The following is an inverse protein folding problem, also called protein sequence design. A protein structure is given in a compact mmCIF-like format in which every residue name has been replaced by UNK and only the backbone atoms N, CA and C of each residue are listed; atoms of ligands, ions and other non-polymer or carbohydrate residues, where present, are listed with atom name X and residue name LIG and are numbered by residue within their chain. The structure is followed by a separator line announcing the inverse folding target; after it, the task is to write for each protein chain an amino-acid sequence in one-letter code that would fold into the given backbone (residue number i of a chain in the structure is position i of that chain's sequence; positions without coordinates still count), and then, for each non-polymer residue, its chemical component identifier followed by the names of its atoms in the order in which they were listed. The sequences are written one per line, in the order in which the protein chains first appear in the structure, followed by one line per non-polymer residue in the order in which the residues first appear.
data_IF_361121418588
#
_entry.id   IF_361121418588
#
_cell.length_a   1.000
_cell.length_b   1.000
_cell.length_c   1.000
_cell.angle_alpha   90.00
_cell.angle_beta   90.00
_cell.angle_gamma   90.00
#
_symmetry.space_group_name_H-M   'P 1'
#
loop_
_entity.id
_entity.type
_entity.pdbx_description
1 polymer ?
#
# COMPACT_ATOMS: atom_id res chain seq x y z
N UNK A 1 33.96 36.75 25.32
CA UNK A 1 32.97 37.76 24.19
C UNK A 1 33.01 36.65 22.87
N UNK A 2 31.81 35.95 22.68
CA UNK A 2 32.22 34.55 21.99
C UNK A 2 30.95 35.23 20.51
N UNK A 3 31.54 35.28 19.48
CA UNK A 3 31.02 35.21 17.99
C UNK A 3 30.26 34.27 17.88
N UNK A 4 28.67 34.69 17.39
CA UNK A 4 27.75 33.28 16.98
C UNK A 4 28.22 32.92 15.69
N UNK A 5 27.87 31.52 15.93
CA UNK A 5 28.28 30.69 14.26
C UNK A 5 27.28 30.96 13.30
N UNK A 6 27.91 31.10 12.13
CA UNK A 6 26.78 31.27 10.86
C UNK A 6 25.63 30.01 10.57
N UNK A 7 24.25 30.37 10.71
CA UNK A 7 22.83 29.42 10.31
C UNK A 7 23.24 29.05 9.07
N UNK A 8 22.99 27.46 8.60
CA UNK A 8 23.00 27.25 7.04
C UNK A 8 21.89 27.45 6.50
N UNK A 9 21.88 27.51 4.58
CA UNK A 9 21.53 27.92 3.82
C UNK A 9 19.86 27.31 3.75
N UNK A 10 18.56 27.96 3.93
CA UNK A 10 17.33 27.23 3.98
C UNK A 10 17.01 26.88 2.20
N UNK A 11 16.90 25.61 2.03
CA UNK A 11 16.29 24.95 0.58
C UNK A 11 15.42 25.64 -0.16
N UNK A 12 15.27 26.53 -1.16
CA UNK A 12 14.07 27.00 -1.61
C UNK A 12 13.38 25.82 -2.06
N UNK A 13 11.85 25.93 -2.13
CA UNK A 13 11.01 25.78 -2.85
C UNK A 13 11.28 25.38 -4.75
N UNK A 14 10.76 24.52 -5.17
CA UNK A 14 10.87 24.51 -6.36
C UNK A 14 9.53 23.88 -6.86
N UNK A 15 8.74 25.30 -7.40
CA UNK A 15 7.53 25.34 -8.06
C UNK A 15 7.29 24.40 -9.49
N UNK A 16 7.28 23.37 -9.57
CA UNK A 16 6.86 22.51 -11.21
C UNK A 16 5.72 22.51 -11.50
N UNK A 17 4.96 24.37 -12.23
CA UNK A 17 4.05 24.33 -12.89
C UNK A 17 4.17 25.34 -13.56
N UNK A 18 5.29 25.36 -14.21
CA UNK A 18 5.43 26.17 -15.34
C UNK A 18 5.52 26.18 -16.60
N UNK A 19 6.39 25.10 -16.94
CA UNK A 19 6.90 24.96 -18.15
C UNK A 19 6.34 23.79 -19.39
N UNK A 20 5.27 23.62 -19.21
CA UNK A 20 4.61 22.85 -20.13
C UNK A 20 4.10 23.92 -21.38
N UNK A 21 4.09 24.93 -21.22
CA UNK A 21 3.94 26.32 -22.15
C UNK A 21 5.39 26.58 -23.02
N UNK A 22 5.28 26.31 -24.45
CA UNK A 22 6.35 26.79 -25.83
C UNK A 22 7.14 25.56 -26.17
N UNK A 23 6.73 24.68 -27.44
CA UNK A 23 7.40 24.26 -27.90
C UNK A 23 6.62 22.91 -29.16
N UNK A 24 6.12 24.07 -29.55
CA UNK A 24 5.61 23.18 -31.01
C UNK A 24 6.52 23.76 -32.09
N UNK A 25 6.54 22.81 -33.00
CA UNK A 25 7.19 22.80 -34.44
C UNK A 25 8.30 22.18 -34.66
N UNK A 26 8.74 21.48 -35.90
CA UNK A 26 8.46 21.01 -36.92
C UNK A 26 8.93 20.19 -37.64
N UNK A 27 8.96 18.76 -38.49
CA UNK A 27 9.49 18.06 -39.01
C UNK A 27 8.60 16.79 -39.86
N UNK A 28 8.22 17.87 -40.98
CA UNK A 28 7.62 16.69 -42.04
C UNK A 28 8.86 16.17 -43.44
N UNK A 29 8.84 15.03 -43.61
CA UNK A 29 9.29 14.49 -44.75
C UNK A 29 8.82 13.38 -45.30
N UNK A 30 8.62 12.89 -46.13
CA UNK A 30 7.55 11.64 -46.85
C UNK A 30 8.46 11.28 -47.71
N UNK A 31 8.47 9.57 -47.74
CA UNK A 31 8.44 9.25 -49.03
C UNK A 31 7.92 7.47 -49.23
N UNK A 32 7.03 7.35 -50.62
CA UNK A 32 6.02 6.56 -50.62
C UNK A 32 6.84 5.70 -51.89
N UNK A 33 6.07 4.74 -52.27
CA UNK A 33 5.97 3.18 -53.21
C UNK A 33 6.50 2.43 -52.34
N UNK A 34 5.53 0.55 -53.13
CA UNK A 34 5.15 0.17 -54.12
C UNK A 34 4.74 -1.10 -53.69
N UNK A 35 3.68 -1.16 -53.82
CA UNK A 35 2.84 -2.86 -53.84
C UNK A 35 3.00 -3.53 -55.10
N UNK A 36 3.10 -5.08 -55.52
CA UNK A 36 2.78 -5.39 -56.26
C UNK A 36 1.80 -6.52 -55.47
N UNK A 37 1.20 -7.23 -56.53
CA UNK A 37 -0.93 -8.09 -55.52
C UNK A 37 -0.11 -9.46 -56.25
N UNK A 38 -1.02 -10.22 -55.51
CA UNK A 38 -1.70 -11.60 -55.97
C UNK A 38 -1.29 -12.76 -54.82
N UNK A 39 -2.07 -13.45 -54.52
CA UNK A 39 -2.63 -15.00 -54.43
C UNK A 39 -3.24 -15.51 -53.18
N UNK A 40 -4.92 -15.57 -53.36
CA UNK A 40 -5.63 -16.36 -52.49
C UNK A 40 -5.33 -17.62 -52.72
N UNK A 41 -5.12 -18.77 -51.61
CA UNK A 41 -5.34 -19.46 -51.45
C UNK A 41 -6.03 -20.37 -50.05
N UNK A 42 -7.15 -20.57 -49.76
CA UNK A 42 -7.30 -21.33 -48.64
C UNK A 42 -6.93 -22.53 -47.88
N UNK A 43 -5.92 -22.49 -46.81
CA UNK A 43 -5.68 -23.33 -46.12
C UNK A 43 -6.64 -23.88 -45.07
N UNK A 44 -7.29 -24.85 -45.73
CA UNK A 44 -8.16 -25.77 -44.60
C UNK A 44 -7.40 -26.17 -43.01
N UNK A 45 -7.80 -25.52 -42.26
CA UNK A 45 -7.63 -25.53 -40.97
C UNK A 45 -8.69 -26.21 -40.04
N UNK A 46 -8.73 -27.57 -39.90
CA UNK A 46 -9.40 -28.49 -38.90
C UNK A 46 -9.95 -27.30 -37.67
N UNK A 47 -11.03 -27.62 -37.69
CA UNK A 47 -11.24 -26.78 -36.07
C UNK A 47 -11.46 -28.04 -35.21
N UNK A 48 -10.93 -28.10 -34.97
CA UNK A 48 -11.14 -28.96 -32.96
C UNK A 48 -12.14 -28.13 -32.64
N UNK A 49 -13.51 -28.28 -32.73
CA UNK A 49 -14.29 -27.83 -31.73
C UNK A 49 -13.29 -27.93 -30.38
N UNK A 50 -12.80 -26.68 -29.72
CA UNK A 50 -12.63 -26.46 -28.42
C UNK A 50 -13.74 -26.06 -27.67
N UNK A 51 -13.74 -27.15 -26.65
CA UNK A 51 -15.19 -27.10 -25.32
C UNK A 51 -14.97 -25.81 -25.17
N UNK A 52 -15.88 -25.08 -25.40
CA UNK A 52 -16.08 -23.46 -24.96
C UNK A 52 -16.76 -23.82 -23.41
N UNK A 53 -16.08 -24.40 -22.30
CA UNK A 53 -16.39 -24.19 -21.25
C UNK A 53 -16.85 -23.18 -20.68
N UNK A 54 -18.55 -22.09 -20.70
CA UNK A 54 -18.56 -21.02 -20.41
C UNK A 54 -18.65 -20.74 -18.99
N UNK A 55 -17.35 -20.42 -18.63
CA UNK A 55 -17.16 -20.01 -17.37
C UNK A 55 -18.47 -19.04 -17.03
N UNK A 56 -19.15 -19.37 -16.06
CA UNK A 56 -19.72 -18.57 -15.59
C UNK A 56 -19.21 -17.17 -15.25
N UNK A 57 -19.91 -15.79 -15.23
CA UNK A 57 -18.97 -14.74 -14.32
C UNK A 57 -19.13 -15.17 -13.47
N UNK A 58 -18.46 -15.36 -12.43
CA UNK A 58 -17.71 -15.66 -11.04
C UNK A 58 -19.01 -14.10 -10.20
N UNK A 59 -19.89 -13.94 -9.38
CA UNK A 59 -20.98 -13.14 -8.85
C UNK A 59 -19.53 -13.15 -8.08
N UNK A 60 -19.28 -11.68 -8.26
CA UNK A 60 -18.85 -11.51 -7.01
C UNK A 60 -19.02 -11.48 -5.56
N UNK A 61 -18.26 -11.88 -5.13
CA UNK A 61 -18.83 -12.58 -3.17
C UNK A 61 -18.89 -10.60 -2.68
N UNK A 62 -20.18 -10.91 -2.40
CA UNK A 62 -20.77 -9.92 -1.63
C UNK A 62 -20.56 -9.85 -0.38
N UNK A 63 -19.99 -11.03 0.24
CA UNK A 63 -19.71 -11.39 1.54
C UNK A 63 -17.67 -11.48 1.52
N UNK A 64 -17.19 -10.67 2.11
CA UNK A 64 -15.29 -10.91 2.56
C UNK A 64 -15.54 -12.86 2.48
N UNK A 65 -14.42 -13.57 1.70
CA UNK A 65 -14.26 -14.97 2.61
C UNK A 65 -12.77 -14.69 3.83
N UNK A 66 -12.55 -14.47 4.63
CA UNK A 66 -11.58 -14.88 5.33
C UNK A 66 -10.94 -16.30 5.30
N UNK A 67 -11.13 -17.20 4.79
CA UNK A 67 -10.90 -18.78 4.57
C UNK A 67 -10.66 -19.39 6.53
N UNK A 68 -9.33 -19.76 6.72
CA UNK A 68 -9.17 -20.06 8.22
C UNK A 68 -8.94 -18.84 9.52
N UNK A 69 -8.49 -17.47 8.79
CA UNK A 69 -8.34 -16.60 9.62
C UNK A 69 -9.85 -15.76 10.74
N UNK A 70 -9.31 -15.60 11.56
CA UNK A 70 -10.87 -15.25 12.63
C UNK A 70 -9.97 -13.55 12.60
N UNK A 71 -10.60 -13.03 11.76
CA UNK A 71 -10.96 -11.38 12.05
C UNK A 71 -11.44 -11.10 12.95
N UNK A 72 -10.93 -9.75 13.23
CA UNK A 72 -11.94 -8.85 14.61
C UNK A 72 -13.59 -8.51 14.60
N UNK A 73 -14.02 -8.37 15.07
CA UNK A 73 -15.65 -7.75 14.11
C UNK A 73 -15.58 -6.30 13.12
N UNK A 74 -14.71 -5.72 13.91
CA UNK A 74 -14.54 -4.42 12.86
C UNK A 74 -13.51 -4.93 12.06
N UNK A 75 -12.58 -5.83 12.06
CA UNK A 75 -12.31 -6.13 10.50
C UNK A 75 -13.36 -6.83 9.56
N UNK A 76 -14.38 -7.18 10.11
CA UNK A 76 -15.32 -8.42 9.65
C UNK A 76 -16.28 -7.03 8.86
N UNK A 77 -17.01 -6.03 10.19
CA UNK A 77 -17.96 -4.96 9.32
C UNK A 77 -17.04 -4.22 8.14
N UNK A 78 -15.48 -3.48 8.34
CA UNK A 78 -14.99 -2.63 7.29
C UNK A 78 -14.97 -3.55 5.99
N UNK A 79 -14.36 -5.06 5.75
CA UNK A 79 -14.21 -5.78 4.95
C UNK A 79 -15.49 -5.54 4.17
N UNK A 80 -16.48 -5.83 5.06
CA UNK A 80 -17.70 -6.59 4.51
C UNK A 80 -18.94 -5.14 3.81
N UNK A 81 -18.16 -4.14 4.59
CA UNK A 81 -18.74 -2.40 3.92
C UNK A 81 -17.94 -2.03 2.81
N UNK A 82 -16.36 -2.42 2.36
CA UNK A 82 -15.96 -2.27 1.24
C UNK A 82 -16.42 -3.31 -0.08
N UNK A 83 -16.49 -4.77 0.56
CA UNK A 83 -17.24 -5.52 -0.56
C UNK A 83 -18.64 -5.19 -1.16
N UNK A 84 -19.45 -4.45 0.02
CA UNK A 84 -20.87 -3.38 -0.20
C UNK A 84 -20.98 -2.96 -1.10
N UNK A 85 -19.78 -1.60 -0.79
CA UNK A 85 -19.90 -0.47 -1.72
C UNK A 85 -18.93 -0.06 -2.97
N UNK A 86 -18.03 -1.20 -2.73
CA UNK A 86 -17.35 -0.89 -3.93
C UNK A 86 -15.78 -0.21 -3.59
N UNK A 87 -15.51 0.71 -2.43
CA UNK A 87 -15.63 1.54 -2.07
C UNK A 87 -13.45 1.35 -2.38
N UNK A 88 -13.26 -0.46 -2.81
CA UNK A 88 -12.05 -0.05 -3.16
C UNK A 88 -11.53 0.47 -4.57
N UNK A 89 -12.35 0.40 -5.37
CA UNK A 89 -12.82 0.66 -6.76
C UNK A 89 -12.31 -0.75 -7.64
N UNK A 90 -12.85 -1.41 -7.07
CA UNK A 90 -12.02 -2.42 -7.90
C UNK A 90 -10.57 -3.02 -7.90
N UNK A 91 -10.14 -2.37 -7.20
CA UNK A 91 -8.46 -2.62 -6.66
C UNK A 91 -8.57 -3.84 -5.89
N UNK A 92 -7.20 -4.52 -5.42
CA UNK A 92 -6.96 -4.99 -4.02
C UNK A 92 -6.47 -4.35 -2.99
N UNK A 93 -6.40 -4.64 -2.14
CA UNK A 93 -6.51 -3.96 -0.61
C UNK A 93 -5.85 -4.95 0.04
N UNK A 94 -5.11 -4.08 1.01
CA UNK A 94 -4.92 -4.41 2.52
C UNK A 94 -5.15 -3.81 3.80
N UNK A 95 -6.20 -4.71 4.67
CA UNK A 95 -6.67 -4.02 5.74
C UNK A 95 -5.85 -4.33 7.16
N UNK A 96 -5.52 -3.28 7.91
CA UNK A 96 -4.53 -3.45 9.13
C UNK A 96 -5.28 -2.99 10.22
N UNK A 97 -5.12 -4.38 10.96
CA UNK A 97 -6.30 -4.21 12.59
C UNK A 97 -4.89 -3.63 13.11
N UNK A 98 -5.12 -2.40 14.02
CA UNK A 98 -3.65 -1.99 14.80
C UNK A 98 -4.25 -2.40 16.27
N UNK A 99 -5.53 -2.74 16.53
CA UNK A 99 -5.67 -3.74 17.90
C UNK A 99 -5.68 -5.09 17.52
N UNK A 100 -5.64 -5.35 16.78
CA UNK A 100 -4.80 -6.98 16.48
C UNK A 100 -3.39 -7.18 16.17
N UNK A 101 -2.83 -6.03 15.88
CA UNK A 101 -1.52 -5.97 15.45
C UNK A 101 -1.57 -6.96 13.40
N UNK A 102 -2.54 -6.73 12.89
CA UNK A 102 -2.56 -8.02 11.75
C UNK A 102 -3.14 -7.10 10.60
N UNK A 103 -2.39 -7.75 9.43
CA UNK A 103 -2.38 -7.26 8.24
C UNK A 103 -3.32 -8.75 7.48
N UNK A 104 -4.19 -8.23 6.93
CA UNK A 104 -4.88 -8.74 6.11
C UNK A 104 -5.26 -8.27 4.38
N UNK A 105 -4.46 -9.44 3.31
CA UNK A 105 -4.04 -8.90 2.06
C UNK A 105 -5.77 -9.26 1.20
N UNK A 106 -6.34 -8.65 0.59
CA UNK A 106 -7.44 -9.20 -0.01
C UNK A 106 -7.29 -8.87 -1.52
N UNK A 107 -7.81 -9.94 -2.20
CA UNK A 107 -8.04 -9.54 -3.78
C UNK A 107 -8.90 -8.21 -4.24
N UNK A 108 -9.21 -8.10 -5.36
CA UNK A 108 -10.11 -6.95 -5.80
C UNK A 108 -11.98 -7.45 -5.18
N UNK A 109 -11.84 -8.66 -5.07
CA UNK A 109 -13.43 -9.14 -4.93
C UNK A 109 -13.61 -9.42 -2.83
N UNK A 110 -12.43 -8.73 -2.41
CA UNK A 110 -12.57 -8.91 -1.21
C UNK A 110 -12.49 -10.75 -0.30
N UNK A 111 -12.07 -11.16 -1.25
CA UNK A 111 -11.39 -12.43 -0.78
C UNK A 111 -10.03 -12.62 -0.08
N UNK A 112 -9.71 -12.93 1.30
CA UNK A 112 -8.55 -12.95 1.83
C UNK A 112 -7.80 -14.10 0.99
N UNK A 113 -6.40 -13.41 0.53
CA UNK A 113 -5.23 -14.28 0.28
C UNK A 113 -5.23 -14.46 0.70
N UNK A 114 -4.09 -13.93 1.75
CA UNK A 114 -2.86 -14.04 3.70
C UNK A 114 -3.32 -12.92 4.48
N UNK A 115 -2.87 -13.57 6.02
CA UNK A 115 -3.10 -12.77 6.72
C UNK A 115 -1.17 -13.23 7.40
N UNK A 116 -1.18 -11.72 8.40
CA UNK A 116 0.15 -12.20 8.81
C UNK A 116 0.03 -11.07 10.33
N UNK A 117 0.96 -11.05 11.26
CA UNK A 117 1.03 -10.10 12.43
C UNK A 117 2.04 -9.05 11.64
N UNK A 118 1.84 -7.48 12.12
CA UNK A 118 2.81 -6.74 11.76
C UNK A 118 2.93 -5.49 12.97
N UNK A 119 4.16 -5.25 12.79
CA UNK A 119 4.42 -3.91 13.59
C UNK A 119 4.36 -2.78 13.73
N UNK A 120 3.77 -2.18 14.23
CA UNK A 120 2.94 -0.57 14.49
C UNK A 120 4.03 0.82 14.91
N UNK A 121 3.17 1.86 14.89
CA UNK A 121 3.80 2.71 15.66
C UNK A 121 3.96 2.53 17.65
N UNK A 122 4.36 3.01 17.96
CA UNK A 122 4.95 2.45 19.24
C UNK A 122 3.55 2.93 20.16
N UNK A 123 3.18 4.28 19.84
CA UNK A 123 2.01 5.15 20.11
C UNK A 123 0.44 4.84 19.61
N UNK A 124 -0.14 4.32 20.82
CA UNK A 124 -1.59 4.43 20.21
C UNK A 124 -2.05 5.71 19.82
N UNK A 125 -2.82 5.36 18.59
CA UNK A 125 -3.35 6.68 18.28
C UNK A 125 -3.80 6.28 16.77
N UNK A 126 -4.86 7.46 16.24
CA UNK A 126 -5.70 7.73 14.79
C UNK A 126 -5.03 8.58 13.98
N UNK A 127 -4.38 9.61 14.57
CA UNK A 127 -3.76 11.15 13.35
C UNK A 127 -2.17 10.63 13.58
N UNK A 128 -1.89 11.66 12.56
CA UNK A 128 -0.43 11.78 12.43
C UNK A 128 -0.44 13.73 13.05
N UNK A 129 0.31 14.08 13.72
CA UNK A 129 0.68 15.24 13.86
C UNK A 129 1.02 16.20 12.99
N UNK A 130 0.68 17.36 12.56
CA UNK A 130 1.03 17.65 11.28
C UNK A 130 2.45 18.44 11.38
N UNK A 131 3.15 18.07 9.58
CA UNK A 131 4.40 18.36 9.42
C UNK A 131 5.23 17.26 9.81
N UNK A 132 4.95 15.93 10.55
CA UNK A 132 5.41 15.30 11.40
C UNK A 132 6.62 14.30 9.97
N UNK A 133 6.50 14.28 8.76
CA UNK A 133 6.91 13.42 7.59
C UNK A 133 8.65 14.24 7.41
N UNK A 134 8.37 15.59 7.62
CA UNK A 134 9.33 16.74 7.38
C UNK A 134 10.65 16.61 8.66
N UNK A 135 9.99 16.23 9.81
CA UNK A 135 10.83 15.88 10.88
C UNK A 135 12.02 15.08 11.35
N UNK A 136 13.16 15.46 11.72
CA UNK A 136 14.26 14.35 12.65
C UNK A 136 13.46 13.12 13.10
N UNK A 137 14.03 11.82 12.81
CA UNK A 137 13.41 10.68 14.03
C UNK A 137 13.64 11.52 15.41
N UNK A 138 15.40 11.90 15.31
CA UNK A 138 15.38 12.07 17.17
C UNK A 138 14.24 13.32 17.62
N UNK A 139 13.42 13.97 16.93
CA UNK A 139 13.05 14.72 16.89
C UNK A 139 11.36 14.33 17.19
N UNK A 140 10.97 13.32 17.07
CA UNK A 140 9.49 12.34 17.07
C UNK A 140 8.95 11.77 18.68
N UNK A 141 8.89 12.75 19.43
CA UNK A 141 8.52 12.06 20.78
C UNK A 141 7.33 10.93 20.71
N UNK A 142 7.49 10.27 22.13
CA UNK A 142 7.38 8.44 21.80
C UNK A 142 5.34 8.70 21.50
N UNK A 143 4.79 9.71 21.94
CA UNK A 143 3.34 9.83 21.68
C UNK A 143 2.79 9.99 20.11
N UNK A 144 3.90 10.36 19.89
CA UNK A 144 3.88 11.16 17.94
C UNK A 144 4.12 9.68 17.65
N UNK A 145 4.71 8.74 17.61
CA UNK A 145 4.83 7.79 17.05
C UNK A 145 3.51 7.11 17.21
N UNK A 146 2.61 7.19 15.95
CA UNK A 146 1.48 6.69 15.76
C UNK A 146 1.47 5.66 14.37
N UNK A 147 0.47 4.76 13.92
CA UNK A 147 0.53 4.45 12.97
C UNK A 147 -1.39 4.90 12.43
N UNK A 148 -1.32 5.75 11.07
CA UNK A 148 -2.68 6.71 10.90
C UNK A 148 -3.56 5.85 10.62
N UNK A 149 -4.66 6.36 11.42
CA UNK A 149 -5.84 5.04 10.69
C UNK A 149 -6.12 5.78 9.45
N UNK A 150 -7.44 5.10 8.83
CA UNK A 150 -7.30 5.82 7.34
C UNK A 150 -7.71 4.97 6.39
N UNK A 151 -8.04 5.18 4.98
CA UNK A 151 -8.22 4.81 3.68
C UNK A 151 -6.98 5.59 3.25
N UNK A 152 -6.02 4.68 2.18
CA UNK A 152 -4.64 5.19 1.54
C UNK A 152 -4.58 4.58 0.16
N UNK A 153 -4.07 5.31 -0.45
CA UNK A 153 -3.62 4.25 -1.75
C UNK A 153 -2.19 4.65 -1.61
N UNK A 154 -1.86 2.98 -1.85
CA UNK A 154 -0.24 2.80 -1.41
C UNK A 154 0.48 2.63 -2.89
N UNK A 155 1.68 3.01 -2.48
CA UNK A 155 2.03 3.29 -3.75
C UNK A 155 3.60 2.26 -3.56
N UNK A 156 3.91 1.27 -4.34
CA UNK A 156 5.28 0.99 -4.58
C UNK A 156 6.68 2.11 -5.05
N UNK A 157 7.59 1.75 -4.23
CA UNK A 157 8.77 2.74 -4.34
C UNK A 157 10.09 2.33 -3.93
N UNK A 158 11.06 3.05 -3.95
CA UNK A 158 11.99 2.41 -3.10
C UNK A 158 12.39 4.01 -2.21
N UNK A 159 13.45 3.27 -0.77
CA UNK A 159 13.87 4.46 0.27
C UNK A 159 15.10 5.29 -0.67
N UNK A 160 16.02 5.84 -0.48
CA UNK A 160 16.83 6.35 -1.02
C UNK A 160 18.47 5.51 -0.42
N UNK A 161 17.95 4.91 0.31
CA UNK A 161 19.23 3.43 0.24
C UNK A 161 18.74 2.14 -0.41
N UNK A 162 17.62 2.07 -1.77
CA UNK A 162 17.20 1.60 -2.68
C UNK A 162 16.32 0.70 -1.86
N UNK A 163 15.61 0.80 -0.82
CA UNK A 163 14.96 -0.57 0.03
C UNK A 163 13.83 -0.45 -0.74
N UNK A 164 12.77 -1.94 -1.01
CA UNK A 164 11.49 -1.30 -1.72
C UNK A 164 10.60 -1.15 -0.38
N UNK A 165 9.86 -0.28 -0.54
CA UNK A 165 8.40 -0.14 0.73
C UNK A 165 7.29 0.26 -0.39
N UNK A 166 5.99 0.14 0.68
CA UNK A 166 5.03 0.83 0.00
C UNK A 166 4.89 2.31 0.69
N UNK A 167 4.89 3.65 -0.02
CA UNK A 167 4.34 4.33 0.61
C UNK A 167 2.85 4.32 1.34
N UNK A 168 2.50 4.28 2.38
CA UNK A 168 1.34 4.39 2.92
C UNK A 168 0.68 5.90 3.06
N UNK A 169 1.13 7.19 4.13
CA UNK A 169 0.69 8.10 4.11
C UNK A 169 2.10 9.08 3.59
N UNK A 170 1.82 9.83 2.75
CA UNK A 170 3.13 10.42 2.24
C UNK A 170 3.28 11.64 2.87
N UNK A 171 2.71 12.40 3.64
CA UNK A 171 2.94 13.90 4.49
C UNK A 171 3.35 13.24 5.74
N UNK A 172 2.90 12.14 5.99
CA UNK A 172 3.28 11.96 7.66
C UNK A 172 4.33 10.64 7.33
N UNK A 173 4.88 10.30 6.14
CA UNK A 173 6.00 9.99 5.63
C UNK A 173 6.06 8.11 6.32
N UNK A 174 4.83 7.88 5.88
CA UNK A 174 3.95 6.39 6.83
C UNK A 174 5.12 5.48 5.85
N UNK A 175 5.48 4.40 5.70
CA UNK A 175 5.22 3.68 5.15
C UNK A 175 5.26 1.45 5.78
N UNK A 176 4.78 1.54 4.61
CA UNK A 176 4.86 -0.58 4.40
C UNK A 176 6.14 -1.08 4.53
N UNK A 177 6.95 -1.61 4.86
CA UNK A 177 8.27 -2.30 4.81
C UNK A 177 8.60 -3.77 5.57
N UNK A 178 9.64 -4.38 5.03
CA UNK A 178 10.13 -5.68 5.56
C UNK A 178 10.52 -5.05 6.94
N UNK A 179 10.37 -6.18 7.94
CA UNK A 179 11.63 -5.97 9.23
C UNK A 179 12.80 -6.10 8.72
N UNK A 180 13.81 -5.52 9.39
CA UNK A 180 15.08 -6.16 9.51
C UNK A 180 15.65 -6.19 10.56
N UNK A 181 16.02 -7.90 10.96
CA UNK A 181 16.54 -8.00 12.44
C UNK A 181 17.81 -7.63 12.40
N UNK A 182 18.80 -7.55 11.26
CA UNK A 182 20.13 -7.61 11.49
C UNK A 182 20.42 -6.13 11.95
N UNK A 183 19.97 -5.01 11.28
CA UNK A 183 19.96 -3.83 11.94
C UNK A 183 19.81 -3.05 13.15
N UNK A 184 18.54 -3.81 13.93
CA UNK A 184 18.83 -3.28 15.51
C UNK A 184 18.27 -4.59 16.08
N UNK A 185 19.38 -5.37 16.77
CA UNK A 185 18.92 -6.61 16.71
C UNK A 185 18.11 -6.77 18.39
N UNK A 186 18.98 -5.37 19.26
CA UNK A 186 18.39 -4.95 20.49
C UNK A 186 16.78 -4.76 20.44
N UNK A 187 16.37 -4.45 19.46
CA UNK A 187 14.69 -3.81 19.12
C UNK A 187 14.05 -5.54 19.07
N UNK A 188 14.65 -6.79 18.83
CA UNK A 188 14.18 -7.86 18.66
C UNK A 188 12.55 -8.27 18.08
N UNK A 189 12.83 -7.36 17.00
CA UNK A 189 11.73 -7.60 15.67
C UNK A 189 10.88 -9.02 15.19
N UNK A 190 11.78 -9.62 15.23
CA UNK A 190 11.01 -10.97 14.79
C UNK A 190 11.01 -11.55 15.82
N UNK A 191 11.25 -11.56 17.28
CA UNK A 191 10.31 -12.18 18.16
C UNK A 191 9.29 -11.34 18.15
N UNK A 192 9.21 -10.25 17.96
CA UNK A 192 7.89 -9.45 18.66
C UNK A 192 6.71 -9.57 17.83
N UNK A 193 7.22 -9.92 16.09
CA UNK A 193 6.01 -10.87 15.27
C UNK A 193 5.16 -12.14 15.90
N UNK A 194 6.30 -12.56 16.52
CA UNK A 194 5.63 -13.67 16.85
C UNK A 194 4.97 -13.82 18.51
N UNK A 195 4.53 -12.86 18.83
CA UNK A 195 4.64 -12.53 20.15
C UNK A 195 2.69 -12.88 20.02
N UNK A 196 2.55 -13.17 21.33
CA UNK A 196 0.86 -13.38 21.51
C UNK A 196 0.26 -11.93 21.70
N UNK A 197 1.58 -10.86 22.88
CA UNK A 197 0.82 -9.70 23.12
C UNK A 197 0.69 -8.53 21.78
N UNK A 198 -0.11 -7.76 22.12
CA UNK A 198 0.03 -6.74 20.98
C UNK A 198 0.56 -5.51 21.47
N UNK A 199 0.79 -5.86 22.40
CA UNK A 199 1.38 -4.13 23.22
C UNK A 199 3.41 -4.91 22.28
N UNK A 200 3.56 -5.94 22.54
CA UNK A 200 4.70 -6.38 21.45
C UNK A 200 4.99 -5.61 20.30
N UNK A 201 3.97 -5.81 19.81
CA UNK A 201 4.18 -5.42 18.56
C UNK A 201 3.97 -4.11 17.91
N UNK A 202 3.88 -2.77 18.83
CA UNK A 202 4.13 -1.22 19.26
C UNK A 202 5.38 -0.80 19.08
N UNK A 203 6.00 -0.76 18.10
CA UNK A 203 7.27 -0.12 18.57
C UNK A 203 8.52 0.81 17.56
N UNK A 204 7.27 0.90 16.02
CA UNK A 204 7.77 1.23 15.26
C UNK A 204 7.75 3.25 15.56
N UNK A 205 8.09 4.43 14.67
CA UNK A 205 7.77 5.71 14.69
C UNK A 205 6.51 5.74 13.51
N UNK A 206 6.02 4.53 13.63
CA UNK A 206 4.47 4.75 12.74
C UNK A 206 4.58 4.00 11.60
N UNK A 207 5.65 3.47 10.66
CA UNK A 207 5.97 3.13 9.81
C UNK A 207 5.33 1.06 10.12
N UNK A 208 4.43 0.41 9.12
CA UNK A 208 4.26 -0.76 9.26
C UNK A 208 5.28 -2.00 9.03
N UNK A 209 5.75 -2.78 9.53
CA UNK A 209 6.90 -3.54 9.39
C UNK A 209 6.51 -4.87 9.64
N UNK A 210 6.27 -5.66 8.21
CA UNK A 210 5.96 -6.67 8.03
C UNK A 210 7.23 -7.86 8.13
N UNK A 211 7.05 -9.42 8.10
CA UNK A 211 7.82 -10.30 7.87
C UNK A 211 8.08 -10.14 6.56
N UNK A 212 9.32 -10.61 6.25
CA UNK A 212 10.17 -10.49 5.02
C UNK A 212 9.38 -11.24 4.07
N UNK A 213 9.77 -12.51 4.59
CA UNK A 213 8.94 -13.62 3.36
C UNK A 213 7.18 -13.24 2.59
N UNK A 214 6.80 -12.68 3.29
CA UNK A 214 5.10 -12.45 3.85
C UNK A 214 4.88 -11.26 2.65
N UNK A 215 6.29 -10.09 3.01
CA UNK A 215 6.26 -8.84 1.96
C UNK A 215 6.44 -8.92 0.55
N UNK A 216 7.20 -10.54 0.49
CA UNK A 216 7.88 -10.39 -0.57
C UNK A 216 6.87 -11.46 -1.76
N UNK A 217 6.28 -12.55 -0.74
CA UNK A 217 5.20 -13.15 -0.98
C UNK A 217 3.93 -12.45 -1.52
N UNK A 218 3.25 -11.46 -1.10
CA UNK A 218 2.10 -10.96 -1.10
C UNK A 218 2.40 -9.62 -1.08
N UNK A 219 2.73 -8.51 -0.39
CA UNK A 219 2.75 -7.55 -0.58
C UNK A 219 3.49 -7.00 -1.81
N UNK A 220 4.60 -7.15 -1.99
CA UNK A 220 5.37 -6.39 -3.06
C UNK A 220 4.94 -6.90 -4.39
N UNK A 221 3.70 -8.13 -4.56
CA UNK A 221 3.34 -8.51 -6.06
C UNK A 221 1.91 -7.33 -6.40
N UNK A 222 1.29 -7.27 -5.15
CA UNK A 222 0.21 -6.48 -5.32
C UNK A 222 0.15 -4.92 -5.32
N UNK A 223 1.47 -4.53 -5.42
CA UNK A 223 1.60 -3.26 -5.33
C UNK A 223 2.63 -2.94 -6.13
N UNK A 224 3.32 -3.90 -6.90
CA UNK A 224 4.30 -3.10 -8.11
C UNK A 224 3.27 -3.49 -9.43
N UNK A 225 2.13 -3.98 -9.13
CA UNK A 225 1.91 -4.51 -10.59
C UNK A 225 0.19 -3.33 -10.31
N UNK A 226 -0.26 -2.83 -9.51
CA UNK A 226 -0.88 -2.06 -9.99
C UNK A 226 -1.37 -1.06 -8.71
N UNK A 227 -1.74 -0.17 -8.60
CA UNK A 227 -2.67 0.62 -7.48
C UNK A 227 -3.79 -0.10 -6.36
N UNK A 228 -3.50 -0.30 -5.28
CA UNK A 228 -3.95 -1.04 -4.43
C UNK A 228 -4.29 -0.22 -3.20
N UNK A 229 -5.39 -0.22 -2.36
CA UNK A 229 -5.43 0.48 -0.89
C UNK A 229 -5.28 -0.11 -0.12
N UNK A 230 -4.82 0.99 0.86
CA UNK A 230 -4.78 0.53 2.38
C UNK A 230 -5.61 0.99 3.13
N UNK A 231 -6.73 0.14 3.96
CA UNK A 231 -7.27 0.57 5.20
C UNK A 231 -6.22 0.06 6.65
N UNK A 232 -6.31 1.00 7.38
CA UNK A 232 -5.84 0.70 8.57
C UNK A 232 -7.09 1.07 9.74
N UNK A 233 -7.44 -0.08 10.27
CA UNK A 233 -8.57 0.30 11.53
C UNK A 233 -8.35 1.69 12.86
N UNK A 234 -9.21 2.23 13.09
CA UNK A 234 -8.44 3.01 14.22
C UNK A 234 -8.47 1.94 15.56
N UNK A 235 -7.38 2.84 16.56
CA UNK A 235 -7.06 2.36 17.47
C UNK A 235 -8.51 2.91 18.72
N UNK A 236 -9.21 4.37 18.66
CA UNK A 236 -10.04 4.85 19.16
C UNK A 236 -11.40 5.30 18.79
N UNK A 237 -11.04 5.94 17.44
CA UNK A 237 -12.05 6.61 16.70
C UNK A 237 -12.65 4.84 16.20
N UNK A 238 -14.37 5.66 16.03
CA UNK A 238 -14.96 4.36 15.25
C UNK A 238 -14.81 4.49 13.90
N UNK A 239 -15.24 3.40 13.22
CA UNK A 239 -15.89 2.72 12.10
C UNK A 239 -16.33 4.26 10.81
N UNK A 240 -17.18 4.67 11.56
CA UNK A 240 -18.14 5.64 11.03
C UNK A 240 -17.08 6.97 11.14
N UNK A 241 -16.33 7.41 12.46
CA UNK A 241 -15.70 8.15 12.14
C UNK A 241 -14.53 8.39 11.14
N UNK A 242 -14.38 7.20 10.81
CA UNK A 242 -12.90 6.99 10.04
C UNK A 242 -13.05 6.78 8.27
N UNK A 243 -14.16 5.94 8.39
CA UNK A 243 -14.70 5.58 6.71
C UNK A 243 -16.11 5.73 6.64
N UNK A 244 -17.23 6.36 7.69
CA UNK A 244 -18.65 6.73 7.41
C UNK A 244 -19.26 5.30 7.28
N UNK A 245 -18.61 3.88 7.63
CA UNK A 245 -19.48 3.10 8.06
C UNK A 245 -20.38 2.72 9.27
N UNK A 246 -21.67 3.00 9.20
CA UNK A 246 -22.76 2.64 9.67
C UNK A 246 -23.99 1.83 9.12
#
# INVERSE_FOLDING_TARGET
MNAPTPAAPRAAKSDMAQDVRHGVLLGAALLVLLMPPGAMAPRQGSLHAADTVSAAPARAATVPEFGNSEPSNDTRVLAHWIARTGDNAGMPFVLIDKRAARLYVFDAHARVQDTTPVLLGSAPGDDSVPGIGDRPIADVRPEERTTPAGRFVGRFGRTLTGEDVVWVDYDAAVSMHRVRPTLQPKEKRAERLESATIDDNRISYGCINVPAAFYDTHIRPVFSTLPAVVYVLPDHKSLQQVFGVG
#
